data_IF_414609552167
#
_entry.id   IF_414609552167
#
_cell.length_a   1.000
_cell.length_b   1.000
_cell.length_c   1.000
_cell.angle_alpha   90.00
_cell.angle_beta   90.00
_cell.angle_gamma   90.00
#
_symmetry.space_group_name_H-M   'P 1'
#
loop_
_entity.id
_entity.type
_entity.pdbx_description
1 polymer ?
#
# COMPACT_ATOMS: atom_id res chain seq x y z
N UNK A 1 7.08 10.68 16.88
CA UNK A 1 6.96 10.45 15.84
C UNK A 1 7.90 9.33 15.60
N UNK A 2 7.17 8.11 14.95
CA UNK A 2 8.05 6.67 14.73
C UNK A 2 7.27 6.61 13.02
N UNK A 3 7.72 7.23 12.75
CA UNK A 3 7.44 7.25 10.92
C UNK A 3 8.51 5.66 10.44
N UNK A 4 7.25 4.40 10.20
CA UNK A 4 8.17 3.77 9.89
C UNK A 4 8.08 3.95 8.17
N UNK A 5 9.20 3.59 7.74
CA UNK A 5 10.50 4.20 6.42
C UNK A 5 9.67 3.48 5.08
N UNK A 6 9.10 3.23 4.69
CA UNK A 6 8.94 2.71 3.32
C UNK A 6 9.75 2.82 2.17
N UNK A 7 10.26 2.03 1.85
CA UNK A 7 11.41 1.84 0.54
C UNK A 7 10.99 0.93 -0.55
N UNK A 8 10.41 1.58 -1.75
CA UNK A 8 9.89 1.40 -2.59
C UNK A 8 11.06 0.00 -3.31
N UNK A 9 12.23 -0.08 -3.43
CA UNK A 9 13.23 -1.04 -3.73
C UNK A 9 13.36 -2.09 -2.70
N UNK A 10 13.13 -1.95 -1.51
CA UNK A 10 12.48 -3.07 -0.78
C UNK A 10 11.34 -4.14 -1.38
N UNK A 11 10.75 -3.46 -1.17
CA UNK A 11 9.27 -3.73 -1.85
C UNK A 11 9.87 -4.28 -3.33
N UNK A 12 9.70 -3.96 -3.86
CA UNK A 12 10.00 -4.58 -5.60
C UNK A 12 11.26 -5.43 -5.26
N UNK A 13 12.06 -5.50 -4.83
CA UNK A 13 13.06 -7.14 -4.58
C UNK A 13 12.38 -8.02 -4.02
N UNK A 14 11.60 -8.07 -3.18
CA UNK A 14 10.68 -8.84 -2.50
C UNK A 14 9.54 -9.39 -3.64
N UNK A 15 9.12 -8.75 -4.20
CA UNK A 15 7.59 -8.95 -5.24
C UNK A 15 8.26 -9.69 -6.00
N UNK A 16 9.58 -9.68 -6.44
CA UNK A 16 10.08 -10.02 -7.47
C UNK A 16 10.69 -11.43 -7.29
N UNK A 17 11.58 -11.65 -5.72
CA UNK A 17 12.06 -12.46 -5.25
C UNK A 17 10.67 -13.81 -5.26
N UNK A 18 9.48 -13.61 -4.81
CA UNK A 18 8.45 -14.31 -5.19
C UNK A 18 7.76 -14.35 -6.19
N UNK A 19 8.10 -13.80 -7.34
CA UNK A 19 7.72 -13.93 -8.74
C UNK A 19 6.42 -13.65 -8.34
N UNK A 20 6.02 -12.12 -7.76
CA UNK A 20 4.70 -12.05 -7.87
C UNK A 20 3.97 -11.07 -9.19
N UNK A 21 3.15 -11.60 -9.40
CA UNK A 21 2.20 -11.30 -10.49
C UNK A 21 1.23 -9.52 -10.23
N UNK A 22 1.25 -9.79 -9.11
CA UNK A 22 0.08 -8.67 -7.92
C UNK A 22 0.74 -8.37 -6.73
N UNK A 23 0.73 -7.37 -5.95
CA UNK A 23 1.37 -7.33 -4.08
C UNK A 23 -0.46 -6.25 -3.82
N UNK A 24 -0.93 -6.75 -2.91
CA UNK A 24 -1.92 -5.75 -1.77
C UNK A 24 -1.16 -5.23 -1.21
N UNK A 25 -1.36 -3.93 -0.64
CA UNK A 25 -0.20 -2.81 0.16
C UNK A 25 -1.42 -3.39 1.40
N UNK A 26 -0.65 -3.13 2.75
CA UNK A 26 -1.67 -3.03 4.20
C UNK A 26 -1.13 -2.31 5.06
N UNK A 27 -1.85 -1.39 5.54
CA UNK A 27 -1.09 -0.68 7.31
C UNK A 27 -2.27 -0.52 7.85
N UNK A 28 -1.75 -0.70 9.22
CA UNK A 28 -2.95 -0.56 10.55
C UNK A 28 -2.96 1.19 11.00
N UNK A 29 -4.18 1.59 11.27
CA UNK A 29 -4.62 2.19 12.12
C UNK A 29 -4.66 1.79 13.42
N UNK A 30 -3.39 2.21 14.48
CA UNK A 30 -4.18 2.01 15.89
C UNK A 30 -4.98 2.57 16.70
N UNK A 31 -5.30 3.88 16.04
CA UNK A 31 -6.17 4.60 16.70
C UNK A 31 -7.73 4.45 16.08
N UNK A 32 -8.23 3.04 15.45
CA UNK A 32 -9.01 2.50 14.89
C UNK A 32 -9.68 3.20 13.32
N UNK A 33 -9.37 4.69 13.48
CA UNK A 33 -9.75 5.31 12.54
C UNK A 33 -9.26 4.74 10.75
N UNK A 34 -9.83 4.36 9.67
CA UNK A 34 -9.66 3.97 8.64
C UNK A 34 -9.49 5.23 7.82
N UNK A 35 -9.75 6.30 7.66
CA UNK A 35 -9.45 7.52 6.85
C UNK A 35 -7.68 7.52 6.77
N UNK A 36 -7.98 7.45 5.02
CA UNK A 36 -6.06 7.70 4.47
C UNK A 36 -6.08 9.06 4.69
N UNK A 37 -4.80 9.08 5.32
CA UNK A 37 -3.83 10.37 5.30
C UNK A 37 -3.60 10.44 3.97
N UNK A 38 -3.21 12.07 4.33
CA UNK A 38 -2.00 12.18 3.29
C UNK A 38 -0.83 11.65 2.71
N UNK A 39 -0.26 11.09 3.61
CA UNK A 39 1.16 10.31 3.91
C UNK A 39 0.53 8.92 2.71
N UNK A 40 -0.49 8.12 3.77
CA UNK A 40 -1.01 7.17 3.16
C UNK A 40 -1.45 6.94 1.34
N UNK A 41 -1.88 7.77 1.14
CA UNK A 41 -1.76 8.33 -0.48
C UNK A 41 -0.63 8.51 -1.01
N UNK A 42 0.19 9.18 -0.76
CA UNK A 42 1.20 9.70 -1.08
C UNK A 42 2.20 8.30 -1.37
N UNK A 43 2.39 7.48 -0.53
CA UNK A 43 3.47 6.34 -0.42
C UNK A 43 2.39 5.01 -1.39
N UNK A 44 1.36 5.30 -1.28
CA UNK A 44 0.18 4.12 -2.16
C UNK A 44 1.00 4.76 -3.73
N UNK A 45 0.74 5.77 -4.10
CA UNK A 45 1.40 6.54 -5.87
C UNK A 45 2.59 6.07 -5.76
N UNK A 46 3.76 6.72 -5.16
CA UNK A 46 4.92 5.77 -4.92
C UNK A 46 4.93 4.58 -5.43
N UNK A 47 4.68 3.61 -4.50
CA UNK A 47 4.66 2.03 -4.53
C UNK A 47 3.82 1.76 -6.13
N UNK A 48 2.38 2.38 -6.20
CA UNK A 48 2.08 1.73 -7.39
C UNK A 48 3.40 1.88 -8.55
N UNK A 49 3.39 3.40 -8.90
CA UNK A 49 4.13 3.20 -9.79
C UNK A 49 5.66 3.09 -9.79
N UNK A 50 6.36 2.71 -8.91
CA UNK A 50 7.53 1.98 -8.66
C UNK A 50 7.22 0.01 -9.32
N UNK A 51 6.24 -0.44 -8.55
CA UNK A 51 5.81 -1.95 -8.94
C UNK A 51 5.40 -1.31 -10.53
N UNK A 52 4.60 -0.77 -10.75
CA UNK A 52 4.56 -0.86 -12.17
C UNK A 52 5.33 -0.71 -13.29
N UNK A 53 6.46 -0.30 -13.31
CA UNK A 53 7.39 -0.24 -13.62
C UNK A 53 8.12 -1.94 -13.94
N UNK A 54 7.52 -2.35 -13.21
CA UNK A 54 8.32 -4.32 -13.34
C UNK A 54 7.10 -4.89 -13.72
N UNK A 55 6.13 -4.66 -14.26
CA UNK A 55 4.48 -4.91 -14.75
C UNK A 55 4.25 -5.98 -13.00
N UNK A 56 4.51 -5.54 -11.92
CA UNK A 56 3.50 -5.90 -10.73
C UNK A 56 2.48 -5.15 -10.07
N UNK A 57 1.20 -5.60 -10.45
CA UNK A 57 -0.32 -4.78 -10.45
C UNK A 57 0.09 -4.40 -8.39
N UNK A 58 -0.79 -3.27 -8.03
CA UNK A 58 -1.31 -3.23 -6.92
C UNK A 58 -2.98 -2.93 -7.11
N UNK A 59 -3.60 -4.61 -6.75
CA UNK A 59 -4.64 -4.39 -7.11
C UNK A 59 -5.65 -3.43 -5.91
N UNK A 60 -4.96 -3.37 -4.84
CA UNK A 60 -5.50 -2.76 -3.86
C UNK A 60 -4.47 -2.18 -2.88
N UNK A 61 -4.95 -1.11 -1.66
CA UNK A 61 -4.00 -1.16 -0.24
C UNK A 61 -5.05 -0.62 0.74
N UNK A 62 -4.98 -1.18 1.62
CA UNK A 62 -6.18 -1.75 2.94
C UNK A 62 -5.51 -1.08 3.85
N UNK A 63 -6.29 0.14 4.39
CA UNK A 63 -6.36 0.12 5.77
C UNK A 63 -7.06 0.04 6.86
N UNK A 64 -6.26 -0.92 7.77
CA UNK A 64 -7.37 -2.13 8.86
C UNK A 64 -6.94 -0.93 9.85
N UNK A 65 -8.44 -0.70 10.76
CA UNK A 65 -8.38 0.13 11.73
C UNK A 65 -9.89 -0.89 12.67
N UNK A 66 -9.04 -1.99 13.70
CA UNK A 66 -9.93 -2.70 14.00
C UNK A 66 -10.69 -3.52 12.99
N UNK A 67 -12.09 -3.36 13.12
CA UNK A 67 -13.38 -4.18 12.70
C UNK A 67 -13.61 -3.41 11.50
N UNK A 68 -13.09 -2.28 11.30
CA UNK A 68 -13.57 -1.34 10.46
C UNK A 68 -12.04 -2.03 8.96
N UNK A 69 -12.35 -1.54 7.31
CA UNK A 69 -11.34 -1.98 7.14
C UNK A 69 -11.87 -0.68 5.43
N UNK A 70 -10.63 0.36 5.45
CA UNK A 70 -10.70 1.08 4.08
C UNK A 70 -10.14 0.74 2.44
N UNK A 71 -10.55 0.21 1.71
CA UNK A 71 -10.14 -0.40 0.65
C UNK A 71 -10.52 1.03 -0.18
N UNK A 72 -8.47 1.49 -0.90
CA UNK A 72 -7.99 2.25 -1.50
C UNK A 72 -9.39 2.28 -2.90
N UNK A 73 -9.03 0.80 -3.97
CA UNK A 73 -9.85 0.47 -4.53
C UNK A 73 -11.02 0.66 -4.87
N UNK A 74 -11.88 0.25 -3.82
CA UNK A 74 -13.53 0.77 -3.64
C UNK A 74 -13.84 2.11 -3.65
N UNK A 75 -13.00 2.63 -3.01
CA UNK A 75 -12.98 4.00 -3.25
C UNK A 75 -12.33 5.31 -4.43
N UNK A 76 -12.47 4.49 -5.88
CA UNK A 76 -11.85 5.57 -6.74
C UNK A 76 -10.05 6.21 -6.47
N UNK A 77 -9.27 5.09 -5.48
CA UNK A 77 -8.37 5.96 -5.50
C UNK A 77 -6.91 5.27 -6.04
N UNK A 78 -7.42 3.98 -6.57
CA UNK A 78 -6.10 3.29 -7.41
C UNK A 78 -6.76 3.36 -8.57
#
# INVERSE_FOLDING_TARGET
MNRTEVHPREVIKRALYHNAAAVVLAHNHPSGEVTPSKADRLITERLVQALGLVDIRVPDHLIVGGSQVFSFAEHGLL
#
